data_IF_431792178174
#
_entry.id   IF_431792178174
#
_cell.length_a   1.000
_cell.length_b   1.000
_cell.length_c   1.000
_cell.angle_alpha   90.00
_cell.angle_beta   90.00
_cell.angle_gamma   90.00
#
_symmetry.space_group_name_H-M   'P 1'
#
loop_
_entity.id
_entity.type
_entity.pdbx_description
1 polymer ?
#
# COMPACT_ATOMS: atom_id res chain seq x y z
N UNK A 1 59.67 -56.36 -39.04
CA UNK A 1 59.52 -55.16 -39.26
C UNK A 1 58.36 -54.64 -40.63
N UNK A 2 58.66 -55.70 -41.62
CA UNK A 2 57.71 -55.66 -42.80
C UNK A 2 56.66 -55.82 -42.84
N UNK A 3 56.40 -57.36 -41.84
CA UNK A 3 54.80 -57.37 -41.51
C UNK A 3 53.94 -56.14 -40.71
N UNK A 4 54.52 -55.34 -40.12
CA UNK A 4 54.00 -54.28 -39.33
C UNK A 4 53.87 -52.91 -40.22
N UNK A 5 54.81 -52.63 -41.54
CA UNK A 5 54.56 -51.81 -42.25
C UNK A 5 53.46 -52.08 -43.12
N UNK A 6 53.42 -53.52 -43.89
CA UNK A 6 52.48 -53.74 -44.21
C UNK A 6 51.04 -54.08 -43.91
N UNK A 7 50.77 -54.18 -42.78
CA UNK A 7 49.73 -53.81 -42.30
C UNK A 7 49.62 -52.27 -42.40
N UNK A 8 50.02 -51.27 -42.03
CA UNK A 8 49.91 -49.78 -41.60
C UNK A 8 49.41 -49.50 -42.81
N UNK A 9 50.17 -49.83 -43.84
CA UNK A 9 49.81 -49.17 -45.47
C UNK A 9 48.42 -49.64 -45.83
N UNK A 10 48.30 -51.53 -45.32
CA UNK A 10 47.07 -51.99 -45.49
C UNK A 10 45.68 -50.77 -44.87
N UNK A 11 46.02 -50.61 -43.40
CA UNK A 11 45.34 -49.50 -42.78
C UNK A 11 45.15 -48.39 -43.37
N UNK A 12 46.37 -47.66 -43.86
CA UNK A 12 46.11 -46.58 -43.99
C UNK A 12 45.22 -46.39 -46.06
N UNK A 13 45.65 -47.41 -46.80
CA UNK A 13 44.67 -47.62 -47.76
C UNK A 13 43.42 -47.61 -47.77
N UNK A 14 43.22 -48.72 -47.04
CA UNK A 14 41.62 -48.84 -46.31
C UNK A 14 41.03 -47.47 -45.44
N UNK A 15 41.28 -46.68 -44.80
CA UNK A 15 41.39 -45.69 -44.33
C UNK A 15 41.13 -44.41 -45.68
N UNK A 16 42.38 -44.32 -46.35
CA UNK A 16 42.05 -43.54 -47.62
C UNK A 16 40.90 -43.78 -48.58
N UNK A 17 40.56 -45.56 -48.84
CA UNK A 17 39.59 -45.61 -49.77
C UNK A 17 38.33 -45.26 -48.98
N UNK A 18 37.88 -45.46 -47.89
CA UNK A 18 36.76 -45.18 -46.87
C UNK A 18 36.80 -43.52 -46.93
N UNK A 19 37.94 -42.58 -46.71
CA UNK A 19 37.83 -41.45 -46.60
C UNK A 19 37.74 -40.67 -47.99
N UNK A 20 37.64 -41.51 -49.27
CA UNK A 20 37.16 -41.10 -50.84
C UNK A 20 36.01 -41.29 -50.97
N UNK A 21 35.51 -42.67 -50.45
CA UNK A 21 33.48 -43.20 -51.08
C UNK A 21 33.34 -41.98 -49.73
N UNK A 22 33.33 -41.82 -48.59
CA UNK A 22 32.60 -41.13 -47.65
C UNK A 22 32.88 -39.30 -48.81
N UNK A 23 33.83 -39.00 -49.33
CA UNK A 23 33.88 -37.89 -49.75
C UNK A 23 32.99 -37.74 -51.09
N UNK A 24 33.59 -39.23 -51.91
CA UNK A 24 32.38 -38.95 -53.24
C UNK A 24 30.81 -39.03 -52.72
N UNK A 25 30.41 -39.36 -51.53
CA UNK A 25 28.78 -39.62 -51.01
C UNK A 25 28.52 -38.06 -50.80
N UNK A 26 29.39 -37.39 -49.57
CA UNK A 26 29.04 -36.41 -49.61
C UNK A 26 28.78 -35.31 -51.11
N UNK A 27 30.18 -35.30 -52.04
CA UNK A 27 29.47 -34.80 -52.98
C UNK A 27 28.69 -35.00 -53.56
N UNK A 28 28.25 -36.26 -53.95
CA UNK A 28 27.01 -36.05 -54.93
C UNK A 28 25.84 -35.38 -53.79
N UNK A 29 26.03 -35.89 -52.41
CA UNK A 29 24.59 -35.24 -51.73
C UNK A 29 24.76 -33.87 -51.68
N UNK A 30 25.80 -33.13 -51.92
CA UNK A 30 25.79 -31.63 -52.32
C UNK A 30 25.34 -31.42 -53.61
N UNK A 31 25.51 -31.94 -54.79
CA UNK A 31 25.33 -31.89 -56.06
C UNK A 31 23.60 -31.88 -56.20
N UNK A 32 23.27 -32.98 -55.71
CA UNK A 32 21.90 -33.28 -55.44
C UNK A 32 20.99 -31.82 -54.60
N UNK A 33 21.70 -31.45 -53.64
CA UNK A 33 21.02 -30.21 -52.40
C UNK A 33 21.21 -28.81 -53.86
N UNK A 34 22.26 -28.84 -54.16
CA UNK A 34 22.60 -27.24 -55.26
C UNK A 34 21.23 -27.57 -56.22
N UNK A 35 20.28 -29.05 -56.96
CA UNK A 35 20.24 -28.96 -57.73
C UNK A 35 18.51 -28.76 -57.09
N UNK A 36 18.33 -29.02 -55.96
CA UNK A 36 17.52 -28.49 -54.87
C UNK A 36 16.84 -26.80 -54.97
N UNK A 37 17.91 -26.36 -54.65
CA UNK A 37 18.29 -24.89 -53.84
C UNK A 37 17.68 -24.37 -55.64
N UNK A 38 18.53 -24.72 -56.92
CA UNK A 38 18.47 -24.10 -58.23
C UNK A 38 16.77 -24.39 -58.64
N UNK A 39 16.42 -25.62 -58.19
CA UNK A 39 14.50 -25.84 -58.13
C UNK A 39 13.60 -25.07 -57.38
N UNK A 40 13.92 -24.73 -56.21
CA UNK A 40 13.14 -23.75 -55.31
C UNK A 40 13.46 -22.19 -56.19
N UNK A 41 14.56 -21.45 -56.38
CA UNK A 41 15.11 -20.54 -56.81
C UNK A 41 13.99 -19.98 -58.28
N UNK A 42 13.93 -21.00 -59.12
CA UNK A 42 13.40 -20.98 -60.11
C UNK A 42 12.19 -20.51 -59.91
N UNK A 43 11.59 -21.18 -58.70
CA UNK A 43 9.78 -21.33 -58.78
C UNK A 43 9.81 -19.90 -57.49
N UNK A 44 10.70 -19.16 -56.71
CA UNK A 44 10.76 -18.51 -55.82
C UNK A 44 9.74 -17.39 -56.55
N UNK A 45 10.11 -16.67 -57.38
CA UNK A 45 9.40 -15.51 -58.26
C UNK A 45 7.83 -15.96 -58.61
N UNK A 46 7.19 -16.92 -58.48
CA UNK A 46 5.99 -17.55 -58.52
C UNK A 46 5.22 -17.38 -57.31
N UNK A 47 6.03 -17.03 -55.47
CA UNK A 47 5.53 -17.17 -54.97
C UNK A 47 4.63 -15.58 -54.47
N UNK A 48 3.25 -15.78 -53.95
CA UNK A 48 2.47 -14.90 -53.31
C UNK A 48 4.05 -13.78 -52.70
N UNK A 49 3.61 -12.49 -52.41
CA UNK A 49 4.29 -11.82 -51.75
C UNK A 49 4.75 -12.44 -50.29
N UNK A 50 3.42 -12.94 -49.39
CA UNK A 50 3.45 -13.12 -48.12
C UNK A 50 4.41 -14.20 -48.03
N UNK A 51 3.98 -14.87 -49.10
CA UNK A 51 4.60 -16.55 -48.61
C UNK A 51 6.18 -16.84 -49.08
N UNK A 52 6.79 -15.44 -50.01
CA UNK A 52 8.11 -15.13 -50.55
C UNK A 52 8.83 -14.79 -49.14
N UNK A 53 8.00 -13.49 -48.29
CA UNK A 53 8.63 -12.88 -46.77
C UNK A 53 9.01 -14.15 -45.84
N UNK A 54 7.77 -14.78 -45.57
CA UNK A 54 7.90 -16.52 -45.18
C UNK A 54 9.32 -17.16 -45.57
N UNK A 55 9.51 -17.29 -46.90
CA UNK A 55 10.44 -18.21 -47.21
C UNK A 55 11.85 -17.21 -47.08
N UNK A 56 12.47 -16.31 -47.00
CA UNK A 56 13.17 -15.44 -46.69
C UNK A 56 13.72 -15.25 -45.36
N UNK A 57 12.61 -15.20 -44.97
CA UNK A 57 12.94 -15.30 -43.03
C UNK A 57 13.58 -16.86 -43.04
N UNK A 58 12.64 -17.52 -43.31
CA UNK A 58 13.59 -18.92 -42.96
C UNK A 58 15.13 -19.38 -43.49
N UNK A 59 14.88 -18.66 -44.41
CA UNK A 59 16.65 -18.98 -45.59
C UNK A 59 17.24 -17.62 -44.63
N UNK A 60 17.21 -16.91 -44.26
CA UNK A 60 17.89 -16.14 -43.48
C UNK A 60 18.81 -17.05 -42.45
N UNK A 61 17.84 -17.86 -41.23
CA UNK A 61 18.79 -18.87 -40.35
C UNK A 61 19.17 -19.73 -41.14
N UNK A 62 19.06 -20.45 -42.22
CA UNK A 62 19.45 -21.50 -42.91
C UNK A 62 20.64 -21.08 -43.62
N UNK A 63 21.00 -19.79 -43.89
CA UNK A 63 21.86 -19.43 -44.53
C UNK A 63 23.01 -19.01 -42.79
N UNK A 64 22.54 -18.69 -42.19
CA UNK A 64 23.32 -18.69 -40.77
C UNK A 64 24.03 -19.89 -40.01
N UNK A 65 23.51 -20.49 -40.34
CA UNK A 65 23.48 -22.25 -40.14
C UNK A 65 24.38 -22.60 -40.87
N UNK A 66 24.37 -22.47 -42.32
CA UNK A 66 25.43 -22.77 -43.14
C UNK A 66 26.75 -22.56 -43.40
N UNK A 67 26.81 -21.29 -42.81
CA UNK A 67 27.72 -19.71 -42.49
C UNK A 67 28.87 -20.39 -41.54
N UNK A 68 27.98 -20.79 -40.38
CA UNK A 68 28.64 -20.95 -39.09
C UNK A 68 29.33 -22.58 -39.40
N UNK A 69 28.58 -23.43 -39.79
CA UNK A 69 29.03 -25.01 -40.73
C UNK A 69 30.70 -25.36 -41.33
N UNK A 70 31.30 -25.55 -40.33
CA UNK A 70 32.90 -26.06 -40.77
C UNK A 70 32.74 -27.44 -41.15
N UNK A 71 31.90 -27.90 -41.58
CA UNK A 71 31.85 -28.81 -42.39
C UNK A 71 30.99 -29.20 -43.20
N UNK A 72 31.06 -29.70 -44.82
CA UNK A 72 30.07 -30.21 -45.55
C UNK A 72 28.71 -30.68 -45.05
N UNK A 73 28.66 -31.98 -43.80
CA UNK A 73 27.91 -32.64 -43.59
C UNK A 73 26.68 -31.67 -42.36
N UNK A 74 27.48 -30.30 -41.96
CA UNK A 74 26.59 -29.66 -41.26
C UNK A 74 25.96 -28.85 -42.57
N UNK A 75 26.28 -28.43 -43.66
CA UNK A 75 25.00 -28.47 -44.92
C UNK A 75 24.70 -28.54 -45.45
N UNK A 76 25.10 -29.87 -45.21
CA UNK A 76 23.84 -30.79 -45.70
C UNK A 76 22.68 -31.29 -44.61
N UNK A 77 23.30 -30.99 -43.38
CA UNK A 77 21.73 -31.07 -42.53
C UNK A 77 21.11 -30.40 -42.98
N UNK A 78 21.04 -28.52 -43.58
CA UNK A 78 20.09 -28.23 -43.67
C UNK A 78 19.69 -28.09 -45.00
N UNK A 79 19.79 -29.03 -45.48
CA UNK A 79 18.28 -30.11 -47.19
C UNK A 79 17.06 -30.13 -46.44
N UNK A 80 16.73 -30.46 -45.03
CA UNK A 80 15.32 -30.82 -44.75
C UNK A 80 14.70 -29.57 -44.25
N UNK A 81 15.66 -28.50 -43.88
CA UNK A 81 15.17 -27.40 -43.08
C UNK A 81 14.41 -26.43 -44.61
N UNK A 82 15.60 -26.37 -45.28
CA UNK A 82 15.47 -25.89 -46.78
C UNK A 82 13.98 -25.99 -47.51
N UNK A 83 13.59 -27.51 -48.01
CA UNK A 83 12.61 -28.02 -48.55
C UNK A 83 11.40 -27.66 -47.48
N UNK A 84 11.57 -27.84 -46.13
CA UNK A 84 10.35 -27.43 -45.39
C UNK A 84 9.59 -26.22 -45.36
N UNK A 85 10.58 -25.44 -45.65
CA UNK A 85 10.45 -23.80 -45.96
C UNK A 85 10.02 -23.25 -46.70
N UNK A 86 10.43 -24.49 -47.87
CA UNK A 86 9.72 -23.87 -49.72
C UNK A 86 8.75 -24.54 -49.42
N UNK A 87 8.23 -25.34 -49.09
CA UNK A 87 7.47 -26.40 -49.10
C UNK A 87 6.17 -25.87 -48.36
N UNK A 88 5.93 -25.23 -47.28
CA UNK A 88 4.98 -24.12 -46.35
C UNK A 88 5.97 -22.83 -45.65
N UNK A 89 5.99 -22.28 -46.54
CA UNK A 89 6.64 -20.70 -46.54
C UNK A 89 5.68 -20.21 -45.38
N UNK A 90 4.43 -19.84 -45.16
CA UNK A 90 3.50 -19.90 -44.58
C UNK A 90 3.40 -20.09 -43.05
N UNK A 91 4.09 -21.39 -43.01
CA UNK A 91 3.83 -21.96 -41.60
C UNK A 91 5.43 -21.40 -40.58
N UNK A 92 6.44 -21.76 -41.66
CA UNK A 92 8.00 -21.42 -41.18
C UNK A 92 7.74 -19.91 -40.79
N UNK A 93 7.14 -19.02 -41.61
CA UNK A 93 7.24 -17.41 -41.34
C UNK A 93 6.40 -16.97 -39.92
N UNK A 94 5.24 -17.76 -39.43
CA UNK A 94 4.60 -18.20 -38.12
C UNK A 94 5.73 -18.46 -37.25
N UNK A 95 6.34 -19.90 -37.23
CA UNK A 95 7.31 -20.55 -36.59
C UNK A 95 8.13 -19.05 -35.77
N UNK A 96 9.08 -18.23 -36.91
CA UNK A 96 10.25 -17.13 -36.92
C UNK A 96 9.57 -16.14 -36.25
N UNK A 97 8.40 -15.47 -36.81
CA UNK A 97 7.80 -14.86 -35.77
C UNK A 97 7.44 -14.83 -34.13
N UNK A 98 6.95 -15.99 -34.14
CA UNK A 98 6.87 -16.33 -32.71
C UNK A 98 8.33 -16.36 -31.91
N UNK A 99 9.13 -16.85 -32.30
CA UNK A 99 11.30 -17.07 -32.01
C UNK A 99 11.56 -15.73 -31.55
N UNK A 100 11.03 -14.49 -32.90
CA UNK A 100 11.58 -13.55 -33.09
C UNK A 100 10.38 -12.46 -31.67
N UNK A 101 9.29 -13.07 -31.64
CA UNK A 101 8.18 -12.45 -30.09
C UNK A 101 9.12 -12.33 -29.20
N UNK A 102 9.81 -13.85 -28.75
CA UNK A 102 10.71 -14.24 -27.73
C UNK A 102 11.90 -13.15 -27.27
N UNK A 103 12.34 -13.16 -28.49
CA UNK A 103 13.47 -12.27 -28.64
C UNK A 103 13.46 -10.88 -28.33
N UNK A 104 12.22 -10.10 -28.69
CA UNK A 104 11.83 -8.92 -28.57
C UNK A 104 11.40 -8.52 -27.30
N UNK A 105 11.20 -9.24 -26.36
CA UNK A 105 10.45 -9.42 -25.06
C UNK A 105 11.92 -9.65 -24.36
N UNK A 106 12.88 -10.32 -24.44
CA UNK A 106 13.54 -10.23 -24.11
C UNK A 106 13.78 -11.87 -23.18
N UNK A 107 12.87 -12.87 -23.57
CA UNK A 107 12.96 -14.35 -23.45
C UNK A 107 13.77 -15.52 -23.45
N UNK A 108 14.97 -15.41 -22.98
CA UNK A 108 16.14 -16.56 -23.71
C UNK A 108 15.21 -17.62 -23.76
N UNK A 109 15.43 -18.05 -25.17
CA UNK A 109 15.04 -19.79 -25.43
C UNK A 109 15.84 -20.76 -25.54
N UNK A 110 16.04 -21.56 -25.02
CA UNK A 110 16.82 -23.05 -25.33
C UNK A 110 16.80 -23.21 -26.56
N UNK A 111 17.88 -23.94 -27.25
CA UNK A 111 17.70 -24.33 -28.69
C UNK A 111 16.40 -25.97 -28.57
N UNK A 112 16.66 -26.51 -27.51
CA UNK A 112 15.41 -27.64 -27.38
C UNK A 112 14.10 -27.05 -26.93
N UNK A 113 13.50 -25.82 -26.36
CA UNK A 113 12.45 -25.30 -26.42
C UNK A 113 12.00 -25.01 -27.38
N UNK A 114 13.03 -24.36 -28.58
CA UNK A 114 12.79 -23.93 -29.34
C UNK A 114 12.23 -24.91 -30.69
N UNK A 115 12.22 -25.87 -30.53
CA UNK A 115 12.31 -27.11 -31.02
C UNK A 115 10.87 -27.26 -31.01
N UNK A 116 10.48 -27.47 -29.29
CA UNK A 116 9.24 -27.69 -28.96
C UNK A 116 8.08 -26.66 -29.36
N UNK A 117 8.68 -25.64 -29.10
CA UNK A 117 7.90 -24.33 -29.70
C UNK A 117 7.15 -24.30 -30.61
N UNK A 118 8.22 -24.32 -32.14
CA UNK A 118 8.52 -24.88 -33.35
C UNK A 118 7.07 -25.51 -33.60
N UNK A 119 7.24 -26.60 -33.22
CA UNK A 119 6.12 -27.95 -33.17
C UNK A 119 4.46 -27.27 -32.33
N UNK A 120 4.75 -27.20 -31.94
CA UNK A 120 3.33 -26.64 -31.18
C UNK A 120 2.77 -26.01 -32.11
N UNK A 121 3.71 -24.67 -32.49
CA UNK A 121 3.21 -23.15 -33.62
C UNK A 121 2.69 -24.10 -34.75
N UNK A 122 3.48 -24.93 -35.27
CA UNK A 122 2.84 -25.79 -36.42
C UNK A 122 1.69 -26.57 -36.57
N UNK A 123 1.53 -27.30 -35.10
CA UNK A 123 0.31 -28.18 -35.06
C UNK A 123 -1.28 -27.02 -35.28
N UNK A 124 -0.80 -26.15 -34.52
CA UNK A 124 -2.03 -24.84 -34.38
C UNK A 124 -1.76 -24.04 -35.23
N UNK A 125 -1.16 -23.74 -36.20
CA UNK A 125 -0.93 -22.77 -37.43
C UNK A 125 -1.33 -23.77 -38.78
N UNK A 126 -1.63 -25.20 -38.67
CA UNK A 126 -1.73 -26.04 -39.73
C UNK A 126 -2.84 -25.78 -40.40
N UNK A 127 -3.89 -25.46 -39.55
CA UNK A 127 -5.27 -24.97 -39.89
C UNK A 127 -6.03 -23.98 -40.61
N UNK A 128 -4.95 -22.89 -40.29
CA UNK A 128 -5.29 -21.65 -40.79
C UNK A 128 -3.56 -20.97 -40.55
N UNK A 129 -2.73 -20.72 -41.95
CA UNK A 129 -1.87 -20.26 -41.60
C UNK A 129 -1.63 -18.59 -41.76
N UNK A 130 -2.26 -18.20 -42.80
CA UNK A 130 -2.31 -16.77 -43.32
C UNK A 130 -3.22 -15.88 -41.94
N UNK A 131 -4.00 -16.72 -41.67
CA UNK A 131 -4.52 -16.16 -40.01
C UNK A 131 -3.41 -16.24 -38.69
N UNK A 132 -2.49 -17.28 -38.38
CA UNK A 132 -1.60 -17.06 -37.45
C UNK A 132 -1.03 -16.62 -37.86
N UNK A 133 0.03 -16.32 -38.93
CA UNK A 133 0.81 -15.14 -39.36
C UNK A 133 0.39 -13.65 -39.40
N UNK A 134 -1.36 -13.32 -39.29
CA UNK A 134 -1.65 -11.86 -39.09
C UNK A 134 -1.72 -12.44 -37.49
N UNK A 135 -2.26 -12.33 -36.76
CA UNK A 135 -1.78 -13.04 -35.37
C UNK A 135 -0.66 -11.94 -34.42
N UNK A 136 0.16 -13.41 -35.26
CA UNK A 136 1.39 -12.79 -34.45
C UNK A 136 2.01 -11.60 -34.99
N UNK A 137 2.42 -10.91 -35.65
CA UNK A 137 2.60 -9.90 -36.44
C UNK A 137 1.98 -8.69 -35.56
N UNK A 138 0.48 -8.99 -35.94
CA UNK A 138 -0.28 -7.82 -34.70
C UNK A 138 0.62 -7.79 -33.44
N UNK A 139 0.89 -9.41 -32.77
CA UNK A 139 1.62 -9.14 -31.35
C UNK A 139 2.50 -8.08 -31.79
N UNK A 140 3.50 -8.45 -32.65
CA UNK A 140 4.67 -8.10 -32.69
C UNK A 140 4.52 -6.40 -33.13
N UNK A 141 3.37 -6.09 -33.51
CA UNK A 141 3.30 -5.07 -33.64
C UNK A 141 3.03 -3.79 -32.28
N UNK A 142 2.34 -4.83 -31.67
CA UNK A 142 1.80 -3.96 -30.19
C UNK A 142 3.02 -4.17 -29.04
N UNK A 143 3.55 -4.97 -29.35
CA UNK A 143 5.11 -5.18 -28.12
C UNK A 143 6.12 -3.51 -28.42
N UNK A 144 5.62 -3.14 -29.20
CA UNK A 144 6.84 -1.76 -29.37
C UNK A 144 6.07 -0.69 -28.67
N UNK A 145 4.34 -0.83 -28.63
CA UNK A 145 3.76 0.26 -27.47
C UNK A 145 3.33 -0.13 -26.47
N UNK A 146 4.13 -1.56 -26.09
CA UNK A 146 3.64 -1.59 -24.73
C UNK A 146 4.19 -0.95 -23.61
N UNK A 147 3.70 -0.85 -22.27
CA UNK A 147 4.33 -0.09 -21.02
C UNK A 147 5.38 -0.76 -20.29
N UNK A 148 6.62 -0.72 -20.09
CA UNK A 148 7.98 -1.20 -19.94
C UNK A 148 7.44 -2.33 -18.45
N UNK A 149 6.37 -2.06 -17.76
CA UNK A 149 5.57 -2.87 -16.34
C UNK A 149 5.12 -3.84 -17.07
N UNK A 150 4.16 -3.64 -18.40
CA UNK A 150 3.30 -4.49 -18.97
C UNK A 150 4.35 -5.85 -19.71
N UNK A 151 5.40 -5.16 -20.08
CA UNK A 151 6.62 -5.93 -20.63
C UNK A 151 7.32 -6.83 -19.61
N UNK A 152 7.44 -6.53 -18.30
CA UNK A 152 7.88 -7.29 -17.31
C UNK A 152 7.22 -8.10 -16.81
N UNK A 153 5.69 -8.02 -16.54
CA UNK A 153 4.89 -9.15 -16.46
C UNK A 153 4.46 -10.08 -17.38
N UNK A 154 4.55 -9.92 -18.81
CA UNK A 154 4.46 -10.44 -19.67
C UNK A 154 5.67 -11.41 -19.73
N UNK A 155 6.61 -10.80 -19.39
CA UNK A 155 8.08 -11.71 -19.06
C UNK A 155 8.49 -12.55 -18.12
N UNK A 156 7.45 -12.12 -16.49
CA UNK A 156 7.73 -13.02 -15.55
C UNK A 156 6.96 -14.36 -16.08
N UNK A 157 5.43 -14.06 -16.67
CA UNK A 157 4.54 -15.33 -16.71
C UNK A 157 5.33 -16.09 -18.00
N UNK A 158 5.30 -15.76 -18.86
CA UNK A 158 5.93 -16.64 -20.23
C UNK A 158 7.74 -17.24 -19.31
N UNK A 159 8.60 -16.79 -18.79
CA UNK A 159 9.61 -17.03 -18.50
C UNK A 159 9.57 -18.57 -17.74
N UNK A 160 8.81 -18.87 -16.73
CA UNK A 160 8.54 -19.58 -15.73
C UNK A 160 8.25 -21.35 -16.59
N UNK A 161 7.44 -21.27 -17.79
CA UNK A 161 7.34 -21.73 -18.96
C UNK A 161 6.91 -21.02 -20.47
N UNK A 162 8.55 -21.16 -20.69
CA UNK A 162 8.48 -20.60 -22.78
C UNK A 162 8.06 -21.59 -23.47
N UNK A 163 7.41 -22.83 -23.22
CA UNK A 163 6.65 -23.69 -24.30
C UNK A 163 5.46 -23.78 -23.86
N UNK A 164 4.82 -23.34 -23.16
CA UNK A 164 3.10 -22.97 -22.53
C UNK A 164 2.85 -22.34 -23.72
N UNK A 165 3.11 -21.04 -24.79
CA UNK A 165 2.31 -20.52 -25.25
C UNK A 165 2.28 -21.59 -26.64
N UNK A 166 0.55 -21.56 -26.81
CA UNK A 166 0.05 -22.69 -27.97
C UNK A 166 -0.53 -21.96 -29.14
N UNK A 167 -0.64 -20.66 -28.97
CA UNK A 167 -1.24 -19.43 -30.24
C UNK A 167 -1.25 -18.20 -29.85
N UNK A 168 -0.72 -17.12 -31.11
CA UNK A 168 -0.63 -16.15 -31.16
C UNK A 168 -1.89 -14.82 -30.19
N UNK A 169 -3.43 -15.87 -30.30
CA UNK A 169 -4.26 -15.35 -30.01
C UNK A 169 -4.00 -15.58 -28.08
N UNK A 170 -3.53 -16.34 -27.62
CA UNK A 170 -3.01 -16.50 -26.20
C UNK A 170 -2.23 -15.38 -25.51
N UNK A 171 -1.21 -15.27 -26.27
CA UNK A 171 -0.29 -13.88 -26.35
C UNK A 171 -1.05 -12.93 -26.54
N UNK A 172 -1.91 -12.58 -27.39
CA UNK A 172 -2.77 -11.51 -27.45
C UNK A 172 -3.84 -11.03 -26.35
N UNK A 173 -4.43 -12.15 -25.63
CA UNK A 173 -4.89 -12.13 -24.58
C UNK A 173 -4.40 -12.00 -23.57
N UNK A 174 -3.52 -12.39 -23.18
CA UNK A 174 -2.72 -12.02 -22.01
C UNK A 174 -2.26 -10.51 -22.05
N UNK A 175 -1.84 -9.42 -23.18
CA UNK A 175 -1.62 -8.27 -23.54
C UNK A 175 -2.84 -7.61 -23.27
N UNK A 176 -3.89 -8.45 -24.15
CA UNK A 176 -5.45 -7.60 -23.32
C UNK A 176 -5.82 -7.58 -22.00
N UNK A 177 -5.61 -8.64 -21.43
CA UNK A 177 -5.67 -8.55 -20.17
C UNK A 177 -4.53 -7.66 -19.34
N UNK A 178 -3.56 -7.49 -19.27
CA UNK A 178 -2.62 -6.92 -18.72
C UNK A 178 -2.89 -5.15 -18.83
N UNK A 179 -2.83 -5.18 -20.08
CA UNK A 179 -3.35 -3.73 -20.58
C UNK A 179 -5.38 -3.09 -19.65
N UNK A 180 -5.98 -4.05 -19.84
CA UNK A 180 -6.80 -3.96 -18.95
C UNK A 180 -6.94 -3.73 -17.61
N UNK A 181 -5.47 -4.14 -17.38
CA UNK A 181 -5.48 -4.32 -15.49
C UNK A 181 -4.79 -2.96 -15.18
N UNK A 182 -3.69 -2.44 -16.26
CA UNK A 182 -3.21 -1.48 -16.18
C UNK A 182 -3.88 -0.10 -16.04
N UNK A 183 -4.84 -0.36 -17.16
CA UNK A 183 -5.96 1.05 -17.06
C UNK A 183 -6.46 1.12 -15.71
N UNK A 184 -6.69 0.05 -14.86
CA UNK A 184 -7.81 0.02 -13.70
C UNK A 184 -6.76 0.47 -12.54
N UNK A 185 -5.27 -0.10 -12.72
CA UNK A 185 -4.15 0.71 -12.01
C UNK A 185 -3.87 2.14 -11.44
N UNK A 186 -3.86 2.79 -13.08
CA UNK A 186 -3.79 3.88 -13.45
C UNK A 186 -4.91 4.60 -12.83
N UNK A 187 -6.28 4.21 -12.87
CA UNK A 187 -7.45 4.60 -12.52
C UNK A 187 -6.96 4.97 -10.72
N UNK A 188 -6.60 3.85 -10.50
CA UNK A 188 -6.54 4.10 -8.76
C UNK A 188 -5.20 4.85 -8.41
N UNK A 189 -4.16 4.70 -9.23
CA UNK A 189 -3.08 5.74 -8.87
C UNK A 189 -3.17 7.33 -8.75
N UNK A 190 -4.21 7.47 -9.92
CA UNK A 190 -4.94 8.72 -9.99
C UNK A 190 -5.69 9.62 -8.90
N UNK A 191 -6.73 8.20 -8.14
CA UNK A 191 -7.29 8.45 -6.90
C UNK A 191 -6.53 8.59 -5.63
N UNK A 192 -5.15 7.90 -5.66
CA UNK A 192 -3.91 8.04 -5.07
C UNK A 192 -3.62 9.08 -4.43
N UNK A 193 -3.29 9.62 -5.52
CA UNK A 193 -2.61 10.75 -5.57
C UNK A 193 -3.44 12.15 -5.37
N UNK A 194 -4.92 11.94 -5.47
CA UNK A 194 -5.26 13.05 -5.31
C UNK A 194 -5.48 13.45 -3.03
N UNK A 195 -4.76 12.33 -2.74
CA UNK A 195 -5.76 12.43 -1.19
C UNK A 195 -4.10 12.35 -0.72
N UNK A 196 -3.86 13.24 0.67
CA UNK A 196 -2.97 13.83 1.14
C UNK A 196 -2.82 12.78 2.47
N UNK A 197 -3.58 11.86 2.52
CA UNK A 197 -3.05 10.54 3.74
C UNK A 197 -2.56 9.59 2.80
N UNK A 198 -2.23 9.41 1.31
CA UNK A 198 -1.61 8.27 0.61
C UNK A 198 -0.04 9.01 0.51
N UNK A 199 1.16 8.08 1.26
CA UNK A 199 1.92 8.60 0.69
C UNK A 199 3.01 8.49 -0.80
N UNK A 200 3.31 9.22 -1.01
CA UNK A 200 4.08 9.14 -2.66
C UNK A 200 4.64 8.00 -3.12
N UNK A 201 5.24 7.27 -1.88
CA UNK A 201 5.88 5.87 -2.44
C UNK A 201 5.11 4.62 -2.73
N UNK A 202 3.60 5.02 -2.00
CA UNK A 202 2.53 4.31 -2.67
C UNK A 202 1.28 4.54 -3.68
N UNK A 203 1.86 5.84 -3.43
CA UNK A 203 0.93 6.16 -5.20
C UNK A 203 0.78 5.31 -6.81
N UNK A 204 2.16 4.99 -6.52
CA UNK A 204 2.81 3.71 -7.73
C UNK A 204 2.52 2.48 -7.92
N UNK A 205 0.84 2.49 -7.61
CA UNK A 205 0.56 0.96 -7.80
C UNK A 205 0.51 0.24 -9.04
N UNK A 206 0.66 0.82 -9.96
CA UNK A 206 0.87 0.35 -11.73
C UNK A 206 2.01 -0.25 -11.73
N UNK A 207 2.75 -1.12 -10.39
CA UNK A 207 3.96 -1.91 -11.01
C UNK A 207 3.66 -3.38 -11.44
N UNK A 208 4.92 -4.00 -11.86
CA UNK A 208 4.56 -5.13 -12.67
C UNK A 208 3.99 -6.13 -11.84
N UNK A 209 4.23 -6.56 -10.57
CA UNK A 209 3.73 -6.91 -9.18
C UNK A 209 2.24 -6.80 -9.25
N UNK A 210 1.63 -6.01 -9.20
CA UNK A 210 0.14 -5.06 -9.47
C UNK A 210 -0.25 -5.69 -10.60
N UNK A 211 0.16 -5.93 -11.50
CA UNK A 211 -0.15 -6.43 -12.74
C UNK A 211 -0.91 -7.88 -12.87
N UNK A 212 0.35 -8.36 -11.88
CA UNK A 212 0.08 -10.41 -12.41
C UNK A 212 -0.56 -10.54 -10.97
N UNK A 213 -0.77 -9.90 -10.05
CA UNK A 213 -1.80 -10.05 -9.17
C UNK A 213 -3.20 -9.87 -9.57
N UNK A 214 -4.33 -11.27 -9.73
CA UNK A 214 -5.93 -10.56 -10.01
C UNK A 214 -6.63 -10.31 -9.23
N UNK A 215 -6.26 -10.50 -7.91
CA UNK A 215 -6.71 -10.74 -6.66
C UNK A 215 -6.85 -9.19 -6.08
N UNK A 216 -6.50 -8.10 -6.95
CA UNK A 216 -6.59 -6.98 -6.55
C UNK A 216 -7.67 -6.86 -6.34
N UNK A 217 -8.84 -7.02 -5.97
CA UNK A 217 -10.49 -6.38 -6.21
C UNK A 217 -10.77 -5.19 -6.10
N UNK A 218 -11.61 -4.27 -6.98
CA UNK A 218 -11.39 -2.85 -6.62
C UNK A 218 -12.65 -2.46 -5.64
N UNK A 219 -13.15 -3.32 -4.63
CA UNK A 219 -13.50 -2.72 -3.73
C UNK A 219 -13.42 -1.82 -2.62
N UNK A 220 -12.40 -1.96 -3.02
CA UNK A 220 -11.49 -0.82 -1.60
C UNK A 220 -11.69 0.66 -2.21
N UNK A 221 -11.66 0.91 -3.15
CA UNK A 221 -11.59 2.25 -3.96
C UNK A 221 -12.79 3.27 -2.72
N UNK A 222 -14.38 2.04 -2.68
CA UNK A 222 -15.27 2.41 -2.30
C UNK A 222 -14.78 3.02 -0.48
N UNK A 223 -13.81 2.67 -0.39
CA UNK A 223 -13.40 3.19 1.08
C UNK A 223 -12.45 4.24 1.50
N UNK A 224 -12.36 4.98 0.10
CA UNK A 224 -11.59 5.97 0.06
C UNK A 224 -12.69 7.13 0.49
N UNK A 225 -14.08 7.32 0.05
CA UNK A 225 -14.86 8.11 0.20
C UNK A 225 -14.84 8.22 1.50
N UNK A 226 -15.37 7.49 2.47
CA UNK A 226 -15.41 6.75 4.14
C UNK A 226 -14.04 7.15 4.42
N UNK A 227 -12.97 6.87 4.32
CA UNK A 227 -11.81 7.25 5.09
C UNK A 227 -11.14 9.02 4.92
N UNK A 228 -11.90 9.16 3.59
CA UNK A 228 -12.00 10.79 3.49
C UNK A 228 -13.00 11.87 4.36
N UNK A 229 -14.16 11.13 4.61
CA UNK A 229 -14.74 11.72 5.55
C UNK A 229 -14.42 11.90 6.75
N UNK A 230 -13.82 10.61 7.33
CA UNK A 230 -13.25 10.62 8.40
C UNK A 230 -12.49 11.24 9.23
N UNK A 231 -11.24 11.39 7.84
CA UNK A 231 -9.87 12.37 8.08
C UNK A 231 -10.49 13.60 8.56
N UNK A 232 -11.49 14.20 7.73
CA UNK A 232 -11.77 15.44 7.70
C UNK A 232 -12.55 16.13 9.27
N UNK A 233 -13.26 14.73 9.92
CA UNK A 233 -14.36 15.04 10.42
C UNK A 233 -13.54 14.64 11.78
N UNK A 234 -13.14 13.78 12.24
CA UNK A 234 -11.83 13.70 13.46
C UNK A 234 -11.03 14.39 13.62
N UNK A 235 -11.04 15.74 15.01
CA UNK A 235 -10.22 16.17 15.28
C UNK A 235 -9.09 16.48 14.66
N UNK A 236 -7.90 17.48 14.76
CA UNK A 236 -6.77 17.87 14.15
C UNK A 236 -5.80 17.44 15.12
N UNK A 237 -5.84 17.43 16.06
CA UNK A 237 -5.29 17.22 17.56
C UNK A 237 -5.26 15.34 17.10
N UNK A 238 -5.83 14.88 16.28
CA UNK A 238 -5.36 13.01 16.44
C UNK A 238 -4.57 13.39 15.05
N UNK A 239 -3.51 12.66 15.48
CA UNK A 239 -2.49 12.94 14.22
C UNK A 239 -3.16 11.62 13.33
N UNK A 240 -4.48 11.69 13.10
CA UNK A 240 -4.75 10.60 11.65
C UNK A 240 -3.75 10.14 10.58
N UNK A 241 -4.17 11.44 9.96
CA UNK A 241 -2.86 11.17 8.61
C UNK A 241 -1.50 10.41 8.62
N UNK A 242 -1.03 11.10 9.78
CA UNK A 242 0.17 10.23 9.78
C UNK A 242 0.46 8.85 10.19
N UNK A 243 -0.72 8.45 11.13
CA UNK A 243 -0.77 6.92 11.35
C UNK A 243 -1.05 6.16 9.86
N UNK A 244 -1.70 6.79 9.20
CA UNK A 244 -2.75 6.55 7.79
C UNK A 244 -1.19 5.86 6.84
N UNK A 245 -0.54 6.90 7.09
CA UNK A 245 0.56 6.90 5.76
C UNK A 245 1.92 6.19 6.59
N UNK A 246 2.10 6.24 7.90
CA UNK A 246 3.02 4.96 8.46
C UNK A 246 2.46 3.29 7.98
N UNK A 247 0.94 2.85 8.20
CA UNK A 247 0.55 2.18 7.54
C UNK A 247 0.90 1.53 6.71
N UNK A 248 0.10 2.34 5.73
CA UNK A 248 0.84 2.21 4.28
C UNK A 248 1.95 1.46 4.10
N UNK A 249 3.38 2.82 4.82
CA UNK A 249 4.15 2.16 4.39
C UNK A 249 4.88 1.13 5.05
N UNK A 250 4.55 0.95 6.19
CA UNK A 250 4.82 -0.60 6.83
C UNK A 250 4.04 -1.71 6.37
N UNK A 251 3.53 -1.72 5.31
CA UNK A 251 2.77 -2.82 4.68
C UNK A 251 2.72 -2.65 3.38
N UNK A 252 3.60 -1.17 2.80
CA UNK A 252 3.71 -1.75 1.05
C UNK A 252 4.08 -2.28 0.20
N UNK A 253 4.43 -3.61 0.88
CA UNK A 253 4.83 -4.43 0.38
C UNK A 253 3.07 -5.54 -0.40
N UNK A 254 2.35 -5.25 0.96
CA UNK A 254 1.30 -5.80 1.25
C UNK A 254 -0.07 -5.24 0.09
N UNK A 255 0.30 -4.31 0.39
CA UNK A 255 -0.66 -2.78 -0.61
C UNK A 255 -0.69 -2.96 -2.02
N UNK A 256 0.73 -3.40 -2.89
CA UNK A 256 0.52 -3.90 -3.76
C UNK A 256 0.30 -5.30 -4.58
N UNK A 257 0.07 -6.30 -3.16
CA UNK A 257 -0.13 -7.54 -3.50
C UNK A 257 -1.36 -7.91 -2.96
N UNK A 258 -2.49 -6.97 -2.49
CA UNK A 258 -3.69 -7.40 -1.74
C UNK A 258 -4.10 -5.90 -0.80
N UNK A 259 -4.30 -4.88 -1.85
CA UNK A 259 -4.66 -3.43 -1.01
C UNK A 259 -6.46 -3.67 -1.04
N UNK A 260 -7.05 -4.64 -0.82
CA UNK A 260 -8.44 -4.77 -0.32
C UNK A 260 -8.42 -5.35 1.14
N UNK A 261 -7.65 -6.19 1.53
CA UNK A 261 -7.39 -6.11 3.02
C UNK A 261 -6.57 -4.77 3.72
N UNK A 262 -5.30 -4.51 3.61
CA UNK A 262 -4.84 -3.30 3.94
C UNK A 262 -5.85 -2.37 3.70
N UNK A 263 -6.76 -1.67 2.66
CA UNK A 263 -7.97 -0.63 2.99
C UNK A 263 -8.84 -0.89 3.71
N UNK A 264 -9.30 -2.51 3.50
CA UNK A 264 -10.14 -3.01 5.01
C UNK A 264 -9.75 -2.89 5.89
N UNK A 265 -8.59 -2.93 6.77
CA UNK A 265 -8.18 -2.76 7.93
C UNK A 265 -7.74 -1.57 8.18
N UNK A 266 -7.22 -0.55 7.20
CA UNK A 266 -7.43 1.21 7.20
C UNK A 266 -8.88 1.28 7.87
N UNK A 267 -10.14 1.48 7.14
CA UNK A 267 -11.47 1.42 7.55
C UNK A 267 -12.00 1.61 8.86
N UNK A 268 -11.61 -0.13 9.00
CA UNK A 268 -12.00 -0.45 10.52
C UNK A 268 -10.87 0.67 11.57
N UNK A 269 -10.02 0.70 11.19
CA UNK A 269 -9.28 1.56 11.90
C UNK A 269 -9.65 2.75 12.24
N UNK A 270 -9.74 3.58 10.96
CA UNK A 270 -9.73 4.77 11.30
C UNK A 270 -11.74 4.76 11.96
N UNK A 271 -12.98 3.99 11.31
CA UNK A 271 -13.93 3.66 11.60
C UNK A 271 -14.14 3.97 13.64
N UNK A 272 -13.03 3.31 13.55
CA UNK A 272 -13.03 2.76 15.23
C UNK A 272 -12.70 3.77 16.30
N UNK A 273 -11.75 4.96 15.72
CA UNK A 273 -11.64 5.99 16.29
C UNK A 273 -12.25 6.87 15.72
N UNK A 274 -13.35 7.01 14.97
CA UNK A 274 -14.02 8.00 14.96
C UNK A 274 -15.74 7.50 15.95
N UNK A 275 -15.62 6.61 16.22
CA UNK A 275 -16.53 6.41 17.53
C UNK A 275 -16.85 7.26 18.39
N UNK A 276 -15.31 7.41 18.67
CA UNK A 276 -14.85 8.53 19.95
C UNK A 276 -14.53 9.98 19.01
N UNK A 277 -15.36 10.40 18.14
CA UNK A 277 -15.34 11.93 18.04
C UNK A 277 -15.86 12.61 18.61
N UNK A 278 -17.02 12.42 19.19
CA UNK A 278 -17.31 13.67 20.78
C UNK A 278 -16.27 13.56 21.61
N UNK A 279 -15.93 12.55 22.25
CA UNK A 279 -14.87 13.20 23.20
C UNK A 279 -13.37 13.31 22.51
N UNK A 280 -12.56 13.20 21.68
CA UNK A 280 -11.78 13.76 20.90
C UNK A 280 -12.24 15.56 20.77
N UNK A 281 -13.37 15.00 20.52
CA UNK A 281 -13.91 16.98 19.67
C UNK A 281 -14.22 17.76 21.54
N UNK A 282 -14.15 17.27 22.46
CA UNK A 282 -14.02 18.05 24.35
C UNK A 282 -12.48 17.57 24.50
N UNK A 283 -11.81 16.52 24.28
CA UNK A 283 -10.32 17.27 24.51
C UNK A 283 -9.24 18.22 23.45
N UNK A 284 -9.84 18.73 22.24
CA UNK A 284 -9.39 19.51 21.58
C UNK A 284 -9.95 20.50 21.67
N UNK A 285 -10.96 20.64 22.63
CA UNK A 285 -11.69 22.02 23.05
C UNK A 285 -10.80 22.31 24.43
N UNK A 286 -10.79 21.84 25.42
CA UNK A 286 -9.75 21.62 26.57
C UNK A 286 -8.28 21.74 26.29
N UNK A 287 -7.68 21.50 25.52
CA UNK A 287 -6.71 21.72 24.78
C UNK A 287 -6.12 22.87 25.03
N UNK A 288 -7.26 24.06 24.42
CA UNK A 288 -7.15 25.15 23.90
C UNK A 288 -7.07 26.11 25.53
N UNK A 289 -7.79 25.69 26.16
CA UNK A 289 -8.34 25.99 27.83
C UNK A 289 -7.26 25.95 28.99
N UNK A 290 -7.04 24.52 29.18
CA UNK A 290 -5.80 24.25 29.87
C UNK A 290 -4.50 24.50 29.91
N UNK A 291 -3.78 25.28 30.54
CA UNK A 291 -2.05 25.78 30.06
C UNK A 291 -1.43 24.07 30.38
N UNK A 292 -1.14 23.26 29.24
CA UNK A 292 0.01 22.28 29.66
C UNK A 292 0.84 22.69 30.54
N UNK A 293 1.64 23.55 30.53
CA UNK A 293 2.84 23.70 31.46
C UNK A 293 2.43 24.00 33.46
N UNK A 294 0.91 24.10 33.68
CA UNK A 294 0.55 24.82 34.99
C UNK A 294 -0.04 23.43 35.54
N UNK A 295 -0.53 22.57 34.59
CA UNK A 295 -1.68 21.37 35.43
C UNK A 295 -1.13 19.90 35.06
N UNK A 296 -1.01 19.03 35.77
CA UNK A 296 -0.30 17.75 35.44
C UNK A 296 -2.11 17.31 34.98
N UNK A 297 -2.43 16.88 33.74
CA UNK A 297 -3.50 16.30 32.84
C UNK A 297 -3.17 15.11 32.28
N UNK A 298 -3.62 14.13 32.75
CA UNK A 298 -2.90 12.62 31.85
C UNK A 298 -3.32 12.64 30.33
N UNK A 299 -4.22 13.04 29.90
CA UNK A 299 -5.18 12.81 28.25
C UNK A 299 -4.04 14.36 27.64
N UNK A 300 -3.71 15.43 28.54
CA UNK A 300 -2.88 16.10 28.03
C UNK A 300 -1.37 15.64 27.63
N UNK A 301 -1.09 15.10 28.43
CA UNK A 301 0.53 14.33 27.90
C UNK A 301 0.25 13.76 26.83
N UNK A 302 -0.54 12.46 26.85
CA UNK A 302 -0.90 12.36 25.04
C UNK A 302 -0.90 13.45 24.09
N UNK A 303 -1.61 13.81 24.06
CA UNK A 303 -2.07 15.17 23.62
C UNK A 303 -0.49 15.99 22.77
N UNK A 304 0.76 16.03 23.79
CA UNK A 304 1.38 16.72 23.87
C UNK A 304 2.44 15.38 22.83
N UNK A 305 2.42 14.02 23.47
CA UNK A 305 2.85 12.72 23.03
C UNK A 305 2.98 12.80 21.11
N UNK A 306 1.09 13.25 20.50
CA UNK A 306 1.30 13.37 19.10
C UNK A 306 1.52 14.21 18.61
N UNK A 307 1.53 15.66 19.16
CA UNK A 307 2.20 17.04 18.54
C UNK A 307 3.94 16.39 18.39
N UNK A 308 4.57 15.86 19.37
CA UNK A 308 5.84 15.64 19.27
C UNK A 308 6.65 14.49 18.32
N UNK A 309 5.92 12.97 18.20
CA UNK A 309 6.00 12.46 17.86
C UNK A 309 4.81 11.12 17.85
N UNK A 310 4.28 11.43 16.48
CA UNK A 310 2.71 10.95 16.21
C UNK A 310 3.15 9.75 16.32
N UNK A 311 2.08 9.10 16.25
CA UNK A 311 2.00 7.55 16.20
C UNK A 311 2.24 6.83 14.74
N UNK A 312 2.87 5.92 14.63
CA UNK A 312 3.36 5.16 13.51
C UNK A 312 2.92 4.19 12.28
N UNK A 313 1.21 3.74 13.16
CA UNK A 313 0.22 3.37 13.02
C UNK A 313 -0.85 3.10 13.32
N UNK A 314 -1.83 3.03 12.90
CA UNK A 314 -3.40 3.17 13.03
C UNK A 314 -3.71 2.07 14.51
N UNK A 315 -2.92 1.17 14.35
CA UNK A 315 -3.24 0.42 15.89
C UNK A 315 -3.01 0.91 17.32
N UNK A 316 -1.16 1.39 17.03
CA UNK A 316 -0.79 2.38 17.81
C UNK A 316 -1.40 3.86 18.20
N UNK A 317 -1.77 4.43 17.40
CA UNK A 317 -3.07 5.55 17.44
C UNK A 317 -4.18 5.06 18.09
N UNK A 318 -4.98 3.85 17.65
CA UNK A 318 -6.48 3.36 18.39
C UNK A 318 -6.34 3.22 19.80
N UNK A 319 -4.80 2.72 20.09
CA UNK A 319 -4.56 2.45 21.45
C UNK A 319 -4.35 3.84 22.31
N UNK A 320 -3.63 4.88 22.00
CA UNK A 320 -3.31 5.86 22.08
C UNK A 320 -4.48 6.92 22.28
N UNK A 321 -5.58 6.65 21.60
CA UNK A 321 -6.82 7.27 21.52
C UNK A 321 -8.04 7.25 22.15
N UNK A 322 -8.04 5.97 22.88
CA UNK A 322 -8.47 4.59 23.92
C UNK A 322 -8.17 5.30 25.28
N UNK A 323 -6.92 5.27 25.29
CA UNK A 323 -5.99 5.86 26.75
C UNK A 323 -6.30 7.54 26.96
N UNK A 324 -6.51 8.04 25.90
CA UNK A 324 -6.84 9.67 26.08
C UNK A 324 -8.37 10.06 26.31
N UNK A 325 -9.02 9.01 25.62
CA UNK A 325 -10.54 9.19 26.04
C UNK A 325 -11.08 8.87 27.08
N UNK A 326 -10.37 7.24 28.20
CA UNK A 326 -10.52 7.06 29.00
C UNK A 326 -10.57 8.23 30.46
N UNK A 327 -8.68 8.58 29.90
CA UNK A 327 -8.28 9.70 30.83
C UNK A 327 -8.94 10.57 31.08
N UNK A 328 -9.91 11.42 29.70
CA UNK A 328 -10.79 12.16 29.98
C UNK A 328 -12.38 11.94 30.34
N UNK A 329 -12.60 10.64 31.02
CA UNK A 329 -13.40 10.10 31.09
C UNK A 329 -13.39 10.09 32.63
N UNK A 330 -12.12 9.74 33.27
CA UNK A 330 -11.49 10.13 34.46
C UNK A 330 -11.59 11.77 35.07
N UNK A 331 -11.33 12.33 34.18
CA UNK A 331 -10.79 13.80 34.43
C UNK A 331 -12.49 14.23 34.31
N UNK A 332 -13.23 14.05 33.78
CA UNK A 332 -14.37 14.61 33.96
C UNK A 332 -15.53 14.46 35.10
N UNK A 333 -14.86 13.10 36.00
CA UNK A 333 -15.33 13.03 37.17
C UNK A 333 -14.50 13.43 38.18
N UNK A 334 -13.99 14.41 38.43
CA UNK A 334 -13.02 15.15 39.19
C UNK A 334 -13.08 16.66 38.67
N UNK A 335 -13.66 17.27 37.69
CA UNK A 335 -14.20 18.30 37.51
C UNK A 335 -15.90 18.60 38.45
N UNK A 336 -16.22 17.39 37.33
CA UNK A 336 -17.74 17.33 38.29
C UNK A 336 -17.76 16.98 40.09
N UNK A 337 -17.07 16.44 40.67
CA UNK A 337 -16.75 16.63 42.10
C UNK A 337 -16.46 18.13 42.40
N UNK A 338 -15.64 18.78 42.08
CA UNK A 338 -15.05 19.99 42.42
C UNK A 338 -15.93 20.90 42.26
N UNK A 339 -16.71 21.01 40.92
CA UNK A 339 -17.85 21.81 40.47
C UNK A 339 -18.55 21.62 41.95
N UNK A 340 -19.47 20.28 41.65
CA UNK A 340 -20.48 19.93 43.91
C UNK A 340 -20.02 20.77 44.65
N UNK A 341 -18.77 20.76 44.48
CA UNK A 341 -18.04 21.42 46.62
C UNK A 341 -18.31 22.92 46.08
N UNK A 342 -17.91 23.11 44.70
CA UNK A 342 -18.03 24.94 44.86
C UNK A 342 -19.28 25.77 44.59
N UNK A 343 -20.54 24.66 43.65
CA UNK A 343 -21.89 25.03 43.48
C UNK A 343 -21.97 25.77 45.14
N UNK A 344 -22.64 24.80 46.60
CA UNK A 344 -22.99 25.46 47.52
C UNK A 344 -22.49 26.61 48.20
N UNK A 345 -21.34 26.79 47.90
CA UNK A 345 -20.22 27.86 48.52
C UNK A 345 -20.81 28.90 47.24
N UNK A 346 -20.55 29.25 45.75
CA UNK A 346 -20.51 30.24 45.85
C UNK A 346 -22.44 30.41 45.58
N UNK A 347 -23.01 29.99 45.93
CA UNK A 347 -24.51 30.12 46.15
C UNK A 347 -24.61 31.23 47.88
N UNK A 348 -24.08 30.87 48.71
CA UNK A 348 -23.47 31.28 49.96
C UNK A 348 -22.97 32.68 49.71
N UNK A 349 -22.01 32.57 49.04
CA UNK A 349 -21.17 34.10 48.26
C UNK A 349 -22.18 34.44 47.79
N UNK A 350 -23.47 34.69 46.91
CA UNK A 350 -23.61 35.65 46.29
C UNK A 350 -24.69 35.53 47.44
N UNK A 351 -25.20 35.14 48.41
CA UNK A 351 -26.58 35.73 49.41
C UNK A 351 -25.78 36.24 50.45
N UNK A 352 -24.55 36.44 50.44
CA UNK A 352 -24.03 37.50 51.45
C UNK A 352 -24.21 38.71 50.99
N UNK A 353 -23.41 38.64 49.80
CA UNK A 353 -22.45 40.05 48.99
C UNK A 353 -23.49 40.57 48.48
N UNK A 354 -24.49 39.92 48.10
CA UNK A 354 -25.73 40.24 46.78
C UNK A 354 -25.18 40.40 45.50
N UNK A 355 -24.27 40.40 45.73
CA UNK A 355 -23.48 40.30 44.37
C UNK A 355 -23.55 39.07 43.22
N UNK A 356 -23.81 39.10 42.05
CA UNK A 356 -23.98 37.97 41.18
C UNK A 356 -22.67 37.42 40.50
N UNK A 357 -22.13 36.35 40.65
CA UNK A 357 -21.49 35.44 39.77
C UNK A 357 -21.29 36.23 38.39
N UNK A 358 -20.15 35.59 37.71
CA UNK A 358 -20.01 35.83 36.32
C UNK A 358 -21.12 35.22 35.84
N UNK A 359 -22.07 35.75 34.54
CA UNK A 359 -23.02 35.10 33.65
C UNK A 359 -22.91 33.81 33.44
N UNK A 360 -21.39 33.09 32.33
CA UNK A 360 -21.28 32.04 32.57
C UNK A 360 -21.88 31.32 33.83
N UNK A 361 -20.71 31.16 35.15
CA UNK A 361 -20.84 30.39 36.31
C UNK A 361 -22.40 30.54 36.83
N UNK A 362 -23.39 31.75 36.57
CA UNK A 362 -24.46 31.97 37.22
C UNK A 362 -25.42 30.74 36.41
N UNK A 363 -25.20 31.18 34.82
CA UNK A 363 -25.66 30.12 34.10
C UNK A 363 -25.76 28.82 34.25
N UNK A 364 -24.45 28.21 34.89
CA UNK A 364 -24.11 26.76 34.95
C UNK A 364 -24.87 26.07 36.50
N UNK A 365 -24.84 27.43 37.39
CA UNK A 365 -25.59 26.98 38.76
C UNK A 365 -26.98 27.30 38.44
N UNK A 366 -27.76 27.42 37.55
CA UNK A 366 -29.00 27.59 37.27
C UNK A 366 -29.80 26.59 36.53
N UNK A 367 -28.51 25.73 35.85
CA UNK A 367 -28.68 24.74 34.92
C UNK A 367 -28.23 23.30 36.38
N UNK A 368 -29.43 22.58 36.21
CA UNK A 368 -28.86 21.05 36.64
C UNK A 368 -28.02 20.09 35.20
N UNK A 369 -27.42 20.96 34.85
CA UNK A 369 -26.70 20.51 33.55
C UNK A 369 -25.73 19.35 34.36
N UNK A 370 -26.14 17.76 33.80
CA UNK A 370 -24.77 17.19 34.15
C UNK A 370 -24.13 17.39 33.29
N UNK A 371 -22.38 17.65 33.55
CA UNK A 371 -21.61 17.57 32.93
C UNK A 371 -21.25 16.68 31.08
N UNK A 372 -22.38 15.69 31.22
CA UNK A 372 -22.50 14.98 30.29
C UNK A 372 -22.70 16.08 29.15
N UNK A 373 -23.31 16.83 28.99
CA UNK A 373 -23.44 17.95 27.60
C UNK A 373 -22.40 18.62 27.12
N UNK A 374 -20.95 19.00 28.24
CA UNK A 374 -20.80 19.98 27.74
C UNK A 374 -19.11 20.18 28.42
N UNK A 375 -18.25 18.97 28.75
CA UNK A 375 -17.53 19.57 29.74
C UNK A 375 -16.28 20.65 29.80
N UNK A 376 -16.00 21.26 28.49
CA UNK A 376 -15.48 22.12 27.99
C UNK A 376 -16.23 23.28 29.03
N UNK A 377 -17.13 23.77 28.80
CA UNK A 377 -17.94 25.09 29.59
C UNK A 377 -17.82 24.79 30.85
N UNK A 378 -18.45 23.31 31.42
CA UNK A 378 -17.90 23.30 32.77
C UNK A 378 -16.79 23.85 33.49
N UNK A 379 -15.69 23.35 33.11
CA UNK A 379 -14.35 23.80 33.27
C UNK A 379 -14.28 24.80 33.58
N UNK A 380 -14.30 25.62 31.96
CA UNK A 380 -14.27 27.29 31.87
C UNK A 380 -15.63 28.09 33.11
N UNK A 381 -16.73 27.17 33.56
CA UNK A 381 -17.28 28.04 34.88
C UNK A 381 -16.64 27.44 35.97
N UNK A 382 -16.08 26.39 36.44
CA UNK A 382 -15.24 26.38 37.14
C UNK A 382 -13.98 26.86 37.70
N UNK A 383 -13.21 27.22 36.87
CA UNK A 383 -12.33 28.11 36.96
C UNK A 383 -12.76 29.49 37.33
N UNK A 384 -14.12 30.22 36.35
CA UNK A 384 -13.82 31.38 37.00
C UNK A 384 -14.73 31.69 38.29
N UNK A 385 -15.39 30.28 38.69
CA UNK A 385 -16.24 30.20 39.63
C UNK A 385 -15.10 30.12 40.84
N UNK A 386 -14.10 29.56 40.89
CA UNK A 386 -12.82 29.48 41.75
C UNK A 386 -11.66 31.22 41.84
N UNK A 387 -11.73 31.90 40.72
CA UNK A 387 -10.98 32.89 40.63
C UNK A 387 -12.02 33.88 41.37
N UNK A 388 -13.50 33.84 41.53
CA UNK A 388 -14.60 34.95 41.68
C UNK A 388 -14.62 34.75 43.63
N UNK A 389 -14.68 33.28 43.74
CA UNK A 389 -14.85 33.00 45.18
C UNK A 389 -13.41 33.82 45.74
N UNK A 390 -11.99 33.46 45.34
CA UNK A 390 -11.13 34.00 45.73
C UNK A 390 -10.54 35.44 45.61
N UNK A 391 -11.49 36.06 44.97
CA UNK A 391 -11.47 37.54 44.67
C UNK A 391 -12.60 38.20 45.68
N UNK A 392 -13.22 37.61 46.47
CA UNK A 392 -14.34 38.08 47.16
C UNK A 392 -14.39 37.65 48.74
N UNK A 393 -13.43 36.69 48.84
CA UNK A 393 -12.65 35.58 50.16
C UNK A 393 -12.50 36.73 51.25
N UNK A 394 -11.90 37.70 51.24
CA UNK A 394 -12.20 39.06 52.13
C UNK A 394 -13.43 39.70 52.67
N UNK A 395 -13.34 40.10 51.46
CA UNK A 395 -14.89 40.77 51.55
C UNK A 395 -16.35 39.76 52.32
N UNK A 396 -16.40 38.29 52.04
CA UNK A 396 -16.69 37.54 52.81
C UNK A 396 -16.29 37.27 54.27
N UNK A 397 -15.40 37.09 54.83
CA UNK A 397 -14.39 37.33 55.79
C UNK A 397 -14.79 38.08 56.87
N UNK A 398 -15.61 39.53 55.97
CA UNK A 398 -15.99 40.49 56.82
C UNK A 398 -17.05 40.26 57.65
N UNK A 399 -18.19 39.41 56.76
CA UNK A 399 -19.46 39.49 57.29
C UNK A 399 -19.14 38.29 58.54
N UNK A 400 -18.39 37.29 58.87
CA UNK A 400 -18.11 36.32 60.14
C UNK A 400 -17.51 37.50 61.10
N UNK A 401 -17.90 36.40 62.73
CA UNK A 401 -17.05 37.07 63.75
C UNK A 401 -15.47 37.26 63.63
N UNK A 402 -14.84 38.19 64.47
CA UNK A 402 -13.25 38.35 64.31
C UNK A 402 -13.13 36.72 64.90
N UNK A 403 -13.46 36.40 65.99
CA UNK A 403 -12.95 34.71 66.00
C UNK A 403 -12.93 33.50 65.29
N UNK A 404 -13.81 33.79 64.21
CA UNK A 404 -13.91 32.77 62.57
C UNK A 404 -13.03 33.45 61.84
N UNK A 405 -12.79 34.71 61.66
CA UNK A 405 -11.57 35.30 60.63
C UNK A 405 -10.29 34.45 61.36
N UNK A 406 -9.74 34.81 62.64
CA UNK A 406 -8.70 34.50 63.13
C UNK A 406 -8.81 32.88 62.97
N UNK A 407 -9.71 32.01 63.33
CA UNK A 407 -9.70 30.69 62.89
C UNK A 407 -9.87 30.54 61.50
N UNK A 408 -10.28 30.97 60.51
CA UNK A 408 -9.86 30.95 58.96
C UNK A 408 -8.90 30.89 58.98
N UNK A 409 -8.38 32.29 59.09
CA UNK A 409 -6.66 32.66 58.75
C UNK A 409 -6.15 31.12 59.05
N UNK A 410 -5.84 31.14 60.74
CA UNK A 410 -5.10 29.90 61.46
C UNK A 410 -5.35 28.40 60.66
N UNK A 411 -5.97 27.67 60.08
CA UNK A 411 -6.84 27.11 59.28
C UNK A 411 -6.29 26.94 58.10
N UNK A 412 -6.02 28.20 57.26
CA UNK A 412 -5.55 28.59 55.94
C UNK A 412 -3.98 28.38 55.99
N UNK A 413 -3.30 28.82 56.99
CA UNK A 413 -1.79 28.46 57.30
C UNK A 413 -1.16 27.54 58.14
N UNK A 414 -2.05 26.26 58.21
CA UNK A 414 -1.70 24.90 58.94
C UNK A 414 -2.38 23.93 58.14
N UNK A 415 -1.52 22.77 57.20
CA UNK A 415 -2.31 21.46 56.78
C UNK A 415 -3.09 20.68 57.89
N UNK A 416 -2.87 20.60 59.23
CA UNK A 416 -3.31 20.04 59.93
C UNK A 416 -3.70 20.66 61.66
N UNK A 417 -5.10 21.18 62.00
CA UNK A 417 -5.28 22.43 62.71
C UNK A 417 -5.92 21.78 64.39
N UNK A 418 -5.04 21.42 65.36
CA UNK A 418 -6.14 21.30 66.72
C UNK A 418 -7.41 22.29 67.19
N UNK A 419 -8.67 21.93 66.67
CA UNK A 419 -9.92 22.94 67.58
C UNK A 419 -9.58 22.93 68.65
N UNK A 420 -9.96 23.84 69.49
CA UNK A 420 -10.29 23.67 71.14
C UNK A 420 -11.24 24.02 71.31
N UNK A 421 -12.03 23.61 72.59
CA UNK A 421 -13.52 23.64 72.45
C UNK A 421 -13.98 24.91 72.31
N UNK A 422 -13.02 26.00 72.86
CA UNK A 422 -13.53 27.77 72.57
C UNK A 422 -13.94 27.93 71.33
N UNK A 423 -12.71 27.61 70.48
CA UNK A 423 -13.31 27.94 68.96
C UNK A 423 -14.38 26.99 68.15
N UNK A 424 -15.62 26.39 68.67
CA UNK A 424 -16.14 25.23 68.58
C UNK A 424 -17.40 26.51 67.67
N UNK A 425 -17.92 27.53 68.57
CA UNK A 425 -18.62 28.65 67.75
C UNK A 425 -18.64 29.35 66.59
N UNK A 426 -17.18 29.84 66.88
CA UNK A 426 -16.35 30.00 65.36
C UNK A 426 -16.53 29.35 64.11
N UNK A 427 -15.88 27.97 64.85
CA UNK A 427 -15.77 26.84 63.92
C UNK A 427 -17.22 26.89 63.51
N UNK A 428 -18.41 26.49 64.03
CA UNK A 428 -20.14 26.17 63.37
C UNK A 428 -20.06 27.30 62.20
N UNK A 429 -19.84 28.60 62.27
CA UNK A 429 -19.63 29.74 61.12
C UNK A 429 -18.87 29.70 60.17
N UNK A 430 -17.86 29.01 60.46
CA UNK A 430 -17.32 28.96 59.34
C UNK A 430 -17.69 28.29 58.63
N UNK A 431 -18.14 26.46 59.10
CA UNK A 431 -18.64 25.89 58.30
C UNK A 431 -19.68 25.87 57.43
N UNK A 432 -20.73 26.37 57.74
CA UNK A 432 -21.71 26.79 57.10
C UNK A 432 -20.85 28.01 55.89
N UNK A 433 -20.06 28.48 55.95
CA UNK A 433 -19.26 29.49 54.50
C UNK A 433 -18.36 28.09 53.47
N UNK A 434 -17.09 27.63 54.80
CA UNK A 434 -16.62 27.36 54.04
C UNK A 434 -16.46 25.69 54.03
N UNK A 435 -16.21 24.34 53.09
CA UNK A 435 -16.16 23.16 53.54
C UNK A 435 -14.92 22.41 54.32
N UNK A 436 -15.06 22.88 55.41
CA UNK A 436 -13.73 21.81 56.50
C UNK A 436 -14.15 20.39 56.79
N UNK A 437 -13.07 19.90 56.89
CA UNK A 437 -12.82 18.53 56.91
C UNK A 437 -12.56 18.51 58.21
N UNK A 438 -13.45 18.44 59.01
CA UNK A 438 -13.47 17.36 60.59
C UNK A 438 -13.12 16.29 60.78
N UNK A 439 -11.35 16.14 61.69
CA UNK A 439 -11.26 14.56 61.63
C UNK A 439 -11.13 14.28 63.07
N UNK A 440 -11.93 13.94 64.11
CA UNK A 440 -11.85 13.33 65.26
C UNK A 440 -11.21 12.36 65.95
N UNK A 441 -9.81 12.86 66.54
CA UNK A 441 -8.84 11.55 67.14
C UNK A 441 -9.72 10.91 68.29
N UNK A 442 -9.74 9.80 68.03
CA UNK A 442 -10.64 8.58 69.44
C UNK A 442 -9.52 8.73 70.52
#
# INVERSE_FOLDING_TARGET
>A
MEEKREELFTKLGSKLTTAHSDWDTISGQLEEYQNEIKSIDDRYSNLPDGKRQGFDLSLANIIEVVTDSTSPVGVLNTRSDLKTAFENPLISSVQENYIKFYEEVGIEVSDEDRNEIRGKIRASAESNPEGALREINDVLGKIDDLNQYVIEALVDDLSENPTNVTSPADINSQIDKLHSRQKELDSIAEEFSERSWIPEEVEMINTSISLLNSETELEFVEYFELIDEEVQTIPEIVPLENAIQGELLNRRDEVFKRPSIVFTDIKNGVTSISKENDSLSHIQSLSTMIDFREKDVEFMNTVEEWRGSPPDDLDQLQDSVQYAVNQLSIWKDVVDERWSTKQPILSTYQDLLQEDPPDKVQSCMQTELPAEENLPRLYSALIQAESWISENEDQILEHISEDAQDLFHSLSESNMYSISESELDALAELMDIVDIKVVMDE
#
